data_IF_424107883559
#
_entry.id   IF_424107883559
#
_cell.length_a   1.000
_cell.length_b   1.000
_cell.length_c   1.000
_cell.angle_alpha   90.00
_cell.angle_beta   90.00
_cell.angle_gamma   90.00
#
_symmetry.space_group_name_H-M   'P 1'
#
loop_
_entity.id
_entity.type
_entity.pdbx_description
1 polymer ?
#
# COMPACT_ATOMS: atom_id res chain seq x y z
N UNK A 1 27.99 10.49 0.93
CA UNK A 1 26.31 10.03 0.83
C UNK A 1 26.05 8.93 0.19
N UNK A 2 26.77 9.35 -1.14
CA UNK A 2 26.45 7.67 -2.48
C UNK A 2 26.64 6.86 -1.51
N UNK A 3 28.00 5.96 -1.04
CA UNK A 3 28.89 4.99 -0.64
C UNK A 3 27.45 4.04 0.43
N UNK A 4 26.95 5.13 1.33
CA UNK A 4 26.41 4.41 2.27
C UNK A 4 24.85 3.85 1.87
N UNK A 5 24.50 4.47 0.94
CA UNK A 5 23.29 3.96 0.38
C UNK A 5 23.50 2.63 -1.08
N UNK A 6 24.40 2.77 -1.89
CA UNK A 6 25.47 1.70 -2.62
C UNK A 6 25.17 0.15 -1.63
N UNK A 7 25.75 0.28 -0.32
CA UNK A 7 26.11 -0.91 0.63
C UNK A 7 24.63 -1.16 1.45
N UNK A 8 23.73 -0.33 1.52
CA UNK A 8 22.27 -0.40 1.84
C UNK A 8 21.47 -1.43 1.20
N UNK A 9 22.05 -1.30 -0.50
CA UNK A 9 21.15 -1.99 -1.53
C UNK A 9 22.02 -2.94 -1.95
N UNK A 10 23.67 -3.06 -1.61
CA UNK A 10 23.82 -4.29 -1.73
C UNK A 10 23.62 -5.58 -0.59
N UNK A 11 23.16 -4.93 0.36
CA UNK A 11 22.50 -5.98 1.45
C UNK A 11 20.91 -6.36 1.30
N UNK A 12 20.76 -5.41 0.53
CA UNK A 12 18.85 -5.91 0.13
C UNK A 12 19.14 -7.53 -1.08
N UNK A 13 19.97 -6.70 -1.89
CA UNK A 13 20.08 -7.90 -3.21
C UNK A 13 20.86 -9.50 -2.60
N UNK A 14 21.69 -9.55 -1.40
CA UNK A 14 22.17 -10.48 -0.96
C UNK A 14 21.44 -11.88 -0.90
N UNK A 15 21.84 -12.59 -1.51
CA UNK A 15 20.64 -14.10 -1.26
C UNK A 15 20.97 -14.45 -0.41
N UNK A 16 22.01 -14.33 0.54
CA UNK A 16 22.10 -15.01 1.55
C UNK A 16 21.73 -14.69 2.89
N UNK A 17 21.50 -13.65 2.85
CA UNK A 17 20.42 -13.14 4.14
C UNK A 17 18.82 -13.15 4.26
N UNK A 18 18.23 -14.34 4.93
CA UNK A 18 17.26 -14.21 5.05
C UNK A 18 16.33 -12.93 5.62
N UNK A 19 15.11 -12.93 4.24
CA UNK A 19 13.82 -11.58 4.77
C UNK A 19 13.94 -10.75 6.11
N UNK A 20 14.14 -11.58 7.34
CA UNK A 20 14.01 -11.01 8.44
C UNK A 20 15.16 -10.02 8.93
N UNK A 21 16.86 -11.17 8.33
CA UNK A 21 18.35 -10.25 8.34
C UNK A 21 18.44 -8.85 7.68
N UNK A 22 17.44 -8.72 6.46
CA UNK A 22 17.32 -8.15 6.02
C UNK A 22 17.19 -6.43 6.09
N UNK A 23 15.14 -7.47 6.57
CA UNK A 23 14.72 -6.09 7.30
C UNK A 23 15.03 -5.52 8.50
N UNK A 24 15.83 -6.06 9.70
CA UNK A 24 16.38 -5.59 10.91
C UNK A 24 17.79 -5.07 10.16
N UNK A 25 18.43 -5.23 9.53
CA UNK A 25 19.50 -4.32 8.91
C UNK A 25 19.05 -2.94 8.27
N UNK A 26 17.90 -3.28 7.27
CA UNK A 26 17.20 -2.21 6.75
C UNK A 26 16.92 -0.88 7.99
N UNK A 27 15.77 -1.63 9.01
CA UNK A 27 15.54 -1.05 9.71
C UNK A 27 16.72 -0.01 10.85
N UNK A 28 17.99 -0.50 11.03
CA UNK A 28 19.08 -0.16 11.42
C UNK A 28 19.59 1.05 11.04
N UNK A 29 20.01 0.69 9.53
CA UNK A 29 20.35 1.69 8.38
C UNK A 29 19.25 2.77 8.31
N UNK A 30 18.07 2.86 8.48
CA UNK A 30 17.08 4.14 8.42
C UNK A 30 17.28 4.81 10.03
N UNK A 31 17.94 4.08 10.80
CA UNK A 31 18.01 4.91 11.97
C UNK A 31 19.30 6.10 12.00
N UNK A 32 19.92 6.02 10.59
CA UNK A 32 20.70 6.50 10.45
C UNK A 32 20.83 7.51 9.72
N UNK A 33 19.52 6.97 8.50
CA UNK A 33 19.36 7.76 6.96
C UNK A 33 18.19 8.79 7.31
N UNK A 34 17.76 8.02 8.42
CA UNK A 34 16.47 9.06 8.41
C UNK A 34 15.15 9.21 7.88
N UNK A 35 14.93 8.01 7.18
CA UNK A 35 14.33 7.71 5.81
C UNK A 35 13.03 7.47 6.30
N UNK A 36 12.70 6.79 7.48
CA UNK A 36 11.55 6.56 7.88
C UNK A 36 10.79 5.26 7.12
N UNK A 37 12.14 4.64 6.53
CA UNK A 37 11.04 2.88 5.55
C UNK A 37 10.31 2.56 6.57
N UNK A 38 10.34 2.33 7.89
CA UNK A 38 10.03 1.72 8.53
C UNK A 38 8.45 1.95 9.23
N UNK A 39 8.15 3.23 8.89
CA UNK A 39 6.82 4.24 8.69
C UNK A 39 6.30 4.22 7.21
N UNK A 40 5.02 3.20 7.02
CA UNK A 40 4.62 3.13 5.67
C UNK A 40 4.08 5.01 6.18
N UNK A 41 4.18 5.56 5.54
CA UNK A 41 3.85 6.84 4.93
C UNK A 41 2.08 5.82 4.53
N UNK A 42 0.89 5.81 5.26
CA UNK A 42 -0.01 6.27 4.82
C UNK A 42 0.04 7.34 3.37
N UNK A 43 0.05 7.32 2.76
CA UNK A 43 0.44 8.12 1.34
C UNK A 43 -1.39 8.88 2.15
N UNK A 44 -1.74 9.95 2.40
CA UNK A 44 -2.49 10.63 2.73
C UNK A 44 -2.99 10.86 1.17
N UNK A 45 -3.80 9.96 0.94
CA UNK A 45 -4.32 10.07 -0.72
C UNK A 45 -5.51 10.90 -0.06
N UNK A 46 -5.86 11.88 -0.64
CA UNK A 46 -6.42 13.12 -0.62
C UNK A 46 -7.93 12.04 -1.00
N UNK A 47 -8.45 10.93 -0.44
CA UNK A 47 -9.53 10.04 -0.72
C UNK A 47 -10.81 10.90 -0.65
N UNK A 48 -11.33 11.82 -1.32
CA UNK A 48 -12.85 12.09 -0.77
C UNK A 48 -13.82 11.00 -0.72
N UNK A 49 -14.66 11.74 0.22
CA UNK A 49 -15.46 11.38 1.35
C UNK A 49 -16.42 10.49 0.32
N UNK A 50 -16.65 11.01 -0.93
CA UNK A 50 -17.45 10.06 -1.99
C UNK A 50 -16.90 8.65 -2.36
N UNK A 51 -15.54 8.18 -2.73
CA UNK A 51 -14.62 7.41 -2.88
C UNK A 51 -14.82 6.29 -1.49
N UNK A 52 -14.70 6.73 -0.45
CA UNK A 52 -14.39 6.08 0.63
C UNK A 52 -16.38 5.38 0.54
N UNK A 53 -17.10 6.61 0.48
CA UNK A 53 -18.83 6.22 0.72
C UNK A 53 -19.04 4.90 -0.47
N UNK A 54 -18.25 4.79 -1.80
CA UNK A 54 -18.44 3.95 -3.10
C UNK A 54 -17.84 2.73 -2.42
N UNK A 55 -16.73 2.45 -1.42
CA UNK A 55 -15.72 1.43 -1.00
C UNK A 55 -16.91 0.65 0.32
N UNK A 56 -17.34 1.58 0.69
CA UNK A 56 -18.45 1.28 1.70
C UNK A 56 -19.82 0.44 1.16
N UNK A 57 -19.99 1.20 0.44
CA UNK A 57 -21.32 1.19 -0.60
C UNK A 57 -20.78 -1.12 -1.49
N UNK A 58 -19.33 -0.57 -1.73
CA UNK A 58 -19.11 -2.14 -2.99
C UNK A 58 -19.31 -2.98 -1.28
N UNK A 59 -18.54 -3.14 0.14
CA UNK A 59 -19.07 -4.03 0.93
C UNK A 59 -20.15 -4.58 0.94
N UNK A 60 -20.96 -3.74 1.37
CA UNK A 60 -22.89 -3.57 1.95
C UNK A 60 -23.19 -4.28 0.28
N UNK A 61 -22.62 -4.18 -0.59
CA UNK A 61 -23.33 -4.54 -2.06
C UNK A 61 -22.65 -6.16 -2.07
N UNK A 62 -21.51 -6.10 -1.57
CA UNK A 62 -20.89 -8.10 -1.25
C UNK A 62 -21.79 -8.76 -0.36
N UNK A 63 -22.12 -7.78 0.95
CA UNK A 63 -22.74 -8.46 1.82
C UNK A 63 -24.06 -9.14 1.26
N UNK A 64 -24.71 -8.28 0.29
CA UNK A 64 -25.88 -8.17 -0.20
C UNK A 64 -25.79 -9.48 -1.10
N UNK A 65 -24.59 -10.33 -1.83
CA UNK A 65 -24.28 -10.33 -2.66
C UNK A 65 -24.81 -10.00 -4.56
N UNK A 66 -24.91 -8.48 -4.50
CA UNK A 66 -25.03 -7.90 -5.34
C UNK A 66 -23.82 -7.95 -6.48
N UNK A 67 -23.29 -8.95 -7.05
CA UNK A 67 -21.94 -8.52 -8.23
C UNK A 67 -22.39 -7.90 -9.18
N UNK A 68 -23.64 -7.17 -9.11
CA UNK A 68 -23.06 -6.26 -10.62
C UNK A 68 -23.33 -4.67 -10.39
N UNK A 69 -23.57 -4.23 -9.03
CA UNK A 69 -23.50 -3.09 -8.20
C UNK A 69 -22.02 -2.88 -7.83
N UNK A 70 -21.91 -4.25 -7.42
CA UNK A 70 -20.60 -3.93 -6.64
C UNK A 70 -19.45 -3.61 -8.04
N UNK A 71 -19.65 -4.42 -9.24
CA UNK A 71 -18.87 -4.21 -10.53
C UNK A 71 -18.99 -2.58 -11.05
N UNK A 72 -20.07 -2.34 -11.13
CA UNK A 72 -20.41 -1.03 -11.56
C UNK A 72 -19.68 0.27 -9.95
N UNK A 73 -19.53 0.21 -9.38
CA UNK A 73 -19.00 0.42 -8.20
C UNK A 73 -17.41 0.60 -8.63
N UNK A 74 -17.16 -0.59 -9.00
CA UNK A 74 -15.59 -0.70 -8.82
C UNK A 74 -15.18 0.51 -10.47
N UNK A 75 -16.02 0.58 -11.00
CA UNK A 75 -15.80 0.95 -12.57
C UNK A 75 -15.59 2.94 -12.46
N UNK A 76 -16.40 2.75 -11.53
CA UNK A 76 -16.75 4.43 -10.92
C UNK A 76 -15.75 4.56 -9.88
N UNK A 77 -15.08 3.95 -9.40
CA UNK A 77 -13.72 4.17 -8.55
C UNK A 77 -12.41 4.31 -9.39
N UNK A 78 -12.35 3.01 -10.49
CA UNK A 78 -11.62 3.66 -11.30
C UNK A 78 -11.50 4.61 -12.45
N UNK A 79 -12.76 5.19 -12.80
CA UNK A 79 -12.53 6.25 -14.07
C UNK A 79 -12.15 7.45 -13.20
N UNK A 80 -12.41 7.80 -11.25
CA UNK A 80 -12.03 8.64 -10.83
C UNK A 80 -10.38 8.23 -10.26
N UNK A 81 -9.57 7.72 -10.91
CA UNK A 81 -8.33 7.36 -10.49
C UNK A 81 -8.11 6.74 -9.33
N UNK A 82 -8.54 5.89 -8.61
CA UNK A 82 -8.55 5.81 -7.84
C UNK A 82 -8.68 3.74 -7.90
N UNK A 83 -7.79 3.10 -7.54
CA UNK A 83 -7.80 2.09 -7.53
C UNK A 83 -7.66 0.99 -5.84
N UNK A 84 -8.88 0.40 -5.81
CA UNK A 84 -9.30 -0.53 -4.55
C UNK A 84 -8.99 -1.94 -4.32
N UNK A 85 -7.70 -2.24 -3.67
CA UNK A 85 -7.10 -3.58 -3.69
C UNK A 85 -7.53 -3.84 -2.01
N UNK A 86 -8.74 -4.79 -2.26
CA UNK A 86 -9.28 -5.62 -1.41
C UNK A 86 -7.87 -6.76 -0.89
N UNK A 87 -7.20 -6.11 0.65
CA UNK A 87 -6.55 -7.25 1.00
C UNK A 87 -6.94 -7.96 2.63
N UNK A 88 -6.01 -8.87 2.90
CA UNK A 88 -7.01 -10.17 4.13
C UNK A 88 -7.15 -8.99 5.41
N UNK A 89 -6.18 -8.16 5.40
CA UNK A 89 -6.38 -7.21 6.84
C UNK A 89 -7.17 -5.55 6.44
N UNK A 90 -7.91 -5.56 5.00
CA UNK A 90 -8.81 -4.42 4.77
C UNK A 90 -8.54 -4.01 3.23
N UNK A 91 -8.99 -2.57 3.24
CA UNK A 91 -9.71 -2.07 1.89
C UNK A 91 -8.56 -1.37 1.65
N UNK A 92 -7.27 -1.41 1.03
CA UNK A 92 -6.02 -0.33 0.49
C UNK A 92 -6.79 0.71 -0.75
N UNK A 93 -7.07 1.75 -0.76
CA UNK A 93 -7.22 2.72 -1.83
C UNK A 93 -6.28 3.39 -1.97
N UNK A 94 -5.74 3.25 -3.19
CA UNK A 94 -4.76 3.16 -3.87
C UNK A 94 -4.54 4.36 -5.15
N UNK A 95 -4.40 5.47 -4.97
CA UNK A 95 -4.25 6.59 -6.44
C UNK A 95 -3.87 6.08 -7.52
N UNK A 96 -4.17 5.78 -8.79
CA UNK A 96 -3.44 5.66 -10.08
C UNK A 96 -3.31 7.12 -10.29
#
# INVERSE_FOLDING_TARGET
>A
MSAALAVARAVLKDEKLNSFEKRRLVENFDKVFGLKLSERDEIPVDIPAEVMDMVNKREEMRKAKKWAESDALRKGIEAKGFKVSDFFDGVTVEKI
#
